data_IF_677461844439
#
_entry.id   IF_677461844439
#
_cell.length_a   1.000
_cell.length_b   1.000
_cell.length_c   1.000
_cell.angle_alpha   90.00
_cell.angle_beta   90.00
_cell.angle_gamma   90.00
#
_symmetry.space_group_name_H-M   'P 1'
#
loop_
_entity.id
_entity.type
_entity.pdbx_description
1 polymer ?
#
# COMPACT_ATOMS: atom_id res chain seq x y z
N UNK A 1 1.44 15.10 -18.63
CA UNK A 1 -0.02 14.96 -19.01
C UNK A 1 0.34 16.68 -18.25
N UNK A 2 -0.21 17.85 -18.28
CA UNK A 2 -0.20 18.70 -17.19
C UNK A 2 -1.22 18.62 -16.41
N UNK A 3 -2.01 18.39 -14.89
CA UNK A 3 -2.89 18.61 -14.46
C UNK A 3 -3.09 20.02 -13.79
N UNK A 4 -2.80 20.78 -14.18
CA UNK A 4 -3.26 22.12 -13.69
C UNK A 4 -4.88 22.74 -14.32
N UNK A 5 -5.18 22.43 -13.04
CA UNK A 5 -6.86 22.48 -12.74
C UNK A 5 -7.79 21.65 -12.97
N UNK A 6 -7.13 20.02 -13.34
CA UNK A 6 -8.06 19.34 -13.72
C UNK A 6 -8.21 18.35 -12.49
N UNK A 7 -9.09 17.41 -12.93
CA UNK A 7 -9.73 16.22 -12.10
C UNK A 7 -9.12 14.95 -12.32
N UNK A 8 -9.20 13.81 -11.01
CA UNK A 8 -8.31 12.49 -11.29
C UNK A 8 -9.65 11.56 -10.83
N UNK A 9 -10.13 10.72 -11.68
CA UNK A 9 -11.18 9.55 -11.28
C UNK A 9 -10.07 8.39 -9.99
N UNK A 10 -10.15 8.27 -9.32
CA UNK A 10 -9.09 7.53 -8.52
C UNK A 10 -10.08 6.43 -8.05
N UNK A 11 -9.26 5.18 -8.09
CA UNK A 11 -9.89 3.76 -7.85
C UNK A 11 -9.10 3.03 -6.65
N UNK A 12 -9.98 2.34 -5.99
CA UNK A 12 -8.68 1.84 -4.75
C UNK A 12 -9.41 0.25 -5.19
N UNK A 13 -8.90 -0.51 -5.28
CA UNK A 13 -8.88 -2.00 -4.96
C UNK A 13 -8.10 -2.70 -3.88
N UNK A 14 -8.82 -2.92 -2.54
CA UNK A 14 -8.44 -3.07 -1.79
C UNK A 14 -9.20 -4.23 -1.25
N UNK A 15 -8.74 -5.81 -0.50
CA UNK A 15 -8.83 -6.56 -0.38
C UNK A 15 -10.27 -6.42 0.90
N UNK A 16 -10.60 -5.36 1.62
CA UNK A 16 -11.86 -5.48 2.10
C UNK A 16 -13.15 -4.42 1.97
N UNK A 17 -12.42 -3.72 0.73
CA UNK A 17 -13.22 -2.72 0.16
C UNK A 17 -13.16 -2.21 -0.87
N UNK A 18 -13.67 -2.21 -1.98
CA UNK A 18 -13.61 -1.14 -3.10
C UNK A 18 -13.73 0.40 -2.91
N UNK A 19 -13.07 1.45 -3.49
CA UNK A 19 -13.83 2.84 -3.09
C UNK A 19 -13.15 3.48 -4.55
N UNK A 20 -14.17 4.48 -4.99
CA UNK A 20 -13.95 5.76 -6.15
C UNK A 20 -14.28 6.94 -5.94
N UNK A 21 -13.31 7.44 -6.25
CA UNK A 21 -13.92 9.46 -6.25
C UNK A 21 -12.88 9.75 -7.12
N UNK A 22 -13.43 11.41 -7.11
CA UNK A 22 -12.89 12.39 -7.89
C UNK A 22 -11.96 13.24 -6.94
N UNK A 23 -10.34 13.11 -7.24
CA UNK A 23 -9.90 14.17 -6.76
C UNK A 23 -9.11 15.61 -7.86
N UNK A 24 -8.92 16.43 -7.10
CA UNK A 24 -7.96 17.49 -7.94
C UNK A 24 -6.98 17.70 -7.57
N UNK A 25 -6.12 18.33 -7.86
CA UNK A 25 -4.75 18.61 -8.44
C UNK A 25 -4.30 19.06 -7.20
N UNK A 26 -4.89 19.18 -6.21
CA UNK A 26 -4.39 20.03 -4.42
C UNK A 26 -4.77 18.76 -4.14
N UNK A 27 -5.23 17.21 -4.25
CA UNK A 27 -5.71 16.48 -3.09
C UNK A 27 -6.42 16.12 -2.53
N UNK A 28 -7.83 17.64 -2.72
CA UNK A 28 -9.14 17.37 -2.00
C UNK A 28 -9.85 16.43 -3.08
N UNK A 29 -10.91 15.83 -1.84
CA UNK A 29 -11.53 14.53 -2.63
C UNK A 29 -12.97 15.13 -2.71
N UNK A 30 -13.51 15.54 -4.06
CA UNK A 30 -14.38 16.17 -4.43
C UNK A 30 -15.82 15.53 -4.34
N UNK A 31 -15.95 14.09 -4.61
CA UNK A 31 -16.72 13.09 -4.95
C UNK A 31 -15.91 11.77 -4.44
N UNK A 32 -17.21 11.06 -3.64
CA UNK A 32 -16.28 9.81 -2.92
C UNK A 32 -17.71 8.29 -2.83
N UNK A 33 -17.28 7.56 -3.17
CA UNK A 33 -18.45 6.69 -2.72
C UNK A 33 -17.39 5.10 -2.47
N UNK A 34 -17.83 3.96 -1.87
CA UNK A 34 -17.28 2.99 -1.33
C UNK A 34 -17.88 1.66 -1.52
N UNK A 35 -17.56 0.49 -1.34
CA UNK A 35 -18.40 -0.74 -1.25
C UNK A 35 -17.66 -1.81 -0.47
N UNK A 36 -18.55 -2.58 0.53
CA UNK A 36 -17.69 -3.55 1.56
C UNK A 36 -16.63 -4.46 0.48
N UNK A 37 -16.54 -5.62 1.26
CA UNK A 37 -15.26 -7.04 0.37
C UNK A 37 -16.40 -7.21 -0.47
N UNK A 38 -15.34 -7.26 -2.02
CA UNK A 38 -16.03 -7.64 -2.97
C UNK A 38 -16.44 -9.16 -2.91
N UNK A 39 -17.38 -9.60 -2.91
CA UNK A 39 -17.60 -11.09 -3.16
C UNK A 39 -16.99 -11.30 -4.39
N UNK A 40 -17.49 -12.36 -5.16
CA UNK A 40 -16.82 -13.39 -6.17
C UNK A 40 -16.98 -12.29 -7.87
N UNK A 41 -17.99 -10.99 -7.79
CA UNK A 41 -17.99 -10.27 -8.99
C UNK A 41 -17.25 -8.91 -8.81
N UNK A 42 -16.10 -8.80 -8.36
CA UNK A 42 -15.10 -7.61 -7.91
C UNK A 42 -15.43 -6.74 -9.06
N UNK A 43 -15.36 -6.99 -10.56
CA UNK A 43 -14.90 -6.38 -11.82
C UNK A 43 -16.64 -5.58 -11.76
N UNK A 44 -17.84 -6.26 -11.33
CA UNK A 44 -18.89 -5.33 -11.64
C UNK A 44 -19.26 -4.78 -10.59
N UNK A 45 -18.88 -4.99 -9.50
CA UNK A 45 -19.12 -4.27 -7.88
C UNK A 45 -17.96 -2.46 -8.25
N UNK A 46 -17.12 -2.77 -8.83
CA UNK A 46 -16.42 -1.88 -9.18
C UNK A 46 -16.77 -0.89 -10.61
N UNK A 47 -17.65 -1.79 -11.92
CA UNK A 47 -17.71 -0.69 -12.38
C UNK A 47 -18.96 0.04 -12.06
N UNK A 48 -19.99 -0.63 -11.56
CA UNK A 48 -21.04 0.13 -10.81
C UNK A 48 -20.59 1.20 -9.58
N UNK A 49 -19.71 1.25 -8.90
CA UNK A 49 -19.12 2.33 -8.02
C UNK A 49 -18.39 3.18 -8.80
N UNK A 50 -17.99 3.25 -10.13
CA UNK A 50 -17.19 4.16 -10.74
C UNK A 50 -18.67 4.57 -11.39
N UNK A 51 -19.20 4.16 -11.59
CA UNK A 51 -20.57 4.36 -12.69
C UNK A 51 -21.07 5.93 -11.51
N UNK A 52 -21.24 5.14 -10.15
CA UNK A 52 -22.27 6.50 -9.23
C UNK A 52 -21.26 7.32 -9.47
N UNK A 53 -20.05 7.07 -8.93
CA UNK A 53 -18.83 8.22 -8.86
C UNK A 53 -19.17 9.62 -9.61
N UNK A 54 -18.69 9.19 -11.03
CA UNK A 54 -19.03 9.82 -12.42
C UNK A 54 -20.46 10.59 -12.36
N UNK A 55 -21.92 9.87 -11.98
CA UNK A 55 -23.09 10.18 -12.38
C UNK A 55 -23.34 11.44 -10.81
N UNK A 56 -22.57 11.33 -10.37
CA UNK A 56 -22.37 12.44 -8.98
C UNK A 56 -21.83 13.51 -8.62
N UNK A 57 -20.67 13.42 -9.93
CA UNK A 57 -20.05 14.84 -10.41
C UNK A 57 -20.76 16.15 -10.24
N UNK A 58 -20.74 16.98 -9.28
CA UNK A 58 -21.13 18.72 -9.35
C UNK A 58 -21.07 19.03 -10.89
N UNK A 59 -21.94 20.01 -11.22
CA UNK A 59 -21.66 20.48 -12.71
C UNK A 59 -20.63 21.25 -12.55
N UNK A 60 -20.13 21.73 -11.62
CA UNK A 60 -18.97 23.29 -10.60
C UNK A 60 -17.62 22.01 -11.23
N UNK A 61 -17.63 21.16 -10.66
CA UNK A 61 -16.31 20.22 -10.91
C UNK A 61 -16.28 19.82 -11.79
N UNK A 62 -14.55 19.95 -12.74
CA UNK A 62 -14.14 19.32 -13.81
C UNK A 62 -13.93 18.22 -14.11
N UNK A 63 -14.84 17.56 -15.66
CA UNK A 63 -14.53 15.88 -15.57
C UNK A 63 -13.13 15.52 -15.50
N UNK A 64 -12.73 14.52 -14.73
CA UNK A 64 -11.65 13.99 -14.65
C UNK A 64 -11.19 13.42 -16.15
N UNK A 65 -9.49 13.42 -16.20
CA UNK A 65 -8.98 13.69 -17.37
C UNK A 65 -7.93 12.75 -17.16
N UNK A 66 -7.87 11.74 -16.40
CA UNK A 66 -7.69 10.35 -15.79
C UNK A 66 -7.81 9.72 -15.01
N UNK A 67 -7.54 8.34 -14.49
CA UNK A 67 -7.90 6.97 -13.60
C UNK A 67 -6.39 6.52 -12.83
N UNK A 68 -6.15 7.14 -11.85
CA UNK A 68 -5.47 6.67 -10.98
C UNK A 68 -6.19 5.41 -10.25
N UNK A 69 -4.80 4.46 -10.44
CA UNK A 69 -5.36 3.65 -9.21
C UNK A 69 -4.23 2.38 -8.34
N UNK A 70 -4.93 2.49 -7.15
CA UNK A 70 -4.14 1.80 -6.48
C UNK A 70 -4.99 0.77 -5.78
N UNK A 71 -4.37 -0.86 -6.41
CA UNK A 71 -4.65 -2.01 -6.01
C UNK A 71 -3.69 -2.81 -5.04
N UNK A 72 -4.22 -3.74 -4.61
CA UNK A 72 -3.53 -4.99 -3.77
C UNK A 72 -2.61 -5.85 -4.56
N UNK A 73 -1.68 -5.83 -4.67
CA UNK A 73 -0.20 -6.44 -5.10
C UNK A 73 -0.68 -8.10 -5.31
N UNK A 74 0.36 -8.95 -5.98
CA UNK A 74 1.23 -8.09 -7.12
C UNK A 74 0.37 -7.91 -8.44
N UNK A 75 1.28 -6.60 -8.96
CA UNK A 75 0.67 -6.55 -9.94
C UNK A 75 1.96 -6.56 -11.35
N UNK A 76 1.48 -6.71 -13.00
CA UNK A 76 1.96 -6.46 -13.87
C UNK A 76 2.42 -5.01 -14.53
N UNK A 77 3.25 -4.47 -14.41
CA UNK A 77 2.96 -2.88 -14.58
C UNK A 77 2.88 -2.79 -16.42
N UNK A 78 3.98 -3.48 -16.84
CA UNK A 78 3.36 -3.19 -18.21
C UNK A 78 2.67 -3.80 -18.94
N UNK A 79 1.76 -5.17 -18.29
CA UNK A 79 0.95 -5.45 -18.77
C UNK A 79 -0.63 -5.05 -18.37
N UNK A 80 -0.33 -4.11 -17.25
CA UNK A 80 -1.42 -3.19 -16.53
C UNK A 80 -2.80 -4.54 -15.86
N UNK A 81 -1.74 -5.32 -15.64
CA UNK A 81 -2.55 -6.24 -15.06
C UNK A 81 -2.41 -6.68 -13.39
N UNK A 82 -3.30 -7.50 -12.57
CA UNK A 82 -3.37 -7.41 -11.24
C UNK A 82 -3.61 -9.23 -10.84
N UNK A 83 -2.77 -9.48 -10.04
CA UNK A 83 -2.76 -10.94 -8.90
C UNK A 83 -3.51 -10.66 -7.64
N UNK A 84 -4.15 -9.98 -7.33
CA UNK A 84 -4.15 -9.60 -5.78
C UNK A 84 -4.49 -11.35 -4.96
N UNK A 85 -4.22 -10.96 -3.93
CA UNK A 85 -3.51 -12.40 -3.61
C UNK A 85 -5.31 -12.91 -2.49
N UNK A 86 -5.40 -11.96 -2.02
CA UNK A 86 -7.07 -11.55 -1.00
C UNK A 86 -8.14 -11.57 -2.13
N UNK A 87 -8.18 -11.67 -3.60
CA UNK A 87 -9.28 -11.86 -4.78
C UNK A 87 -8.89 -12.84 -5.41
N UNK A 88 -9.43 -14.16 -4.95
CA UNK A 88 -8.82 -15.19 -5.76
C UNK A 88 -9.46 -15.12 -7.62
N UNK A 89 -10.53 -14.58 -7.83
CA UNK A 89 -11.40 -14.52 -9.00
C UNK A 89 -10.57 -13.32 -10.19
N UNK A 90 -9.15 -12.38 -9.26
CA UNK A 90 -8.46 -11.85 -10.01
C UNK A 90 -7.17 -12.65 -10.37
N UNK A 91 -6.96 -13.06 -11.08
CA UNK A 91 -5.53 -13.59 -11.91
C UNK A 91 -5.01 -13.92 -13.40
N UNK A 92 -4.21 -12.86 -13.19
CA UNK A 92 -3.43 -11.82 -14.44
C UNK A 92 -4.50 -10.96 -14.77
N UNK A 93 -5.77 -10.60 -14.16
CA UNK A 93 -6.54 -9.68 -14.29
C UNK A 93 -6.09 -8.02 -15.13
N UNK A 94 -6.77 -8.25 -16.53
CA UNK A 94 -6.29 -6.43 -16.97
C UNK A 94 -7.02 -5.81 -16.67
N UNK A 95 -6.37 -4.74 -15.39
CA UNK A 95 -7.65 -4.08 -14.55
C UNK A 95 -7.18 -2.73 -15.50
N UNK A 96 -6.35 -2.53 -16.01
CA UNK A 96 -5.79 -0.92 -16.77
C UNK A 96 -6.78 -1.45 -17.97
N UNK A 97 -6.86 -2.14 -18.70
CA UNK A 97 -7.59 -2.03 -19.85
C UNK A 97 -9.22 -1.76 -19.71
N UNK A 98 -9.62 -2.75 -18.72
CA UNK A 98 -11.23 -2.93 -18.14
C UNK A 98 -11.26 -1.45 -17.35
N UNK A 99 -10.74 -0.73 -17.06
CA UNK A 99 -11.09 1.05 -16.76
C UNK A 99 -10.90 1.73 -18.05
N UNK A 100 -10.13 1.45 -18.83
CA UNK A 100 -9.52 2.23 -19.89
C UNK A 100 -11.18 2.33 -20.93
N UNK A 101 -11.81 1.16 -21.21
CA UNK A 101 -12.55 0.46 -21.70
C UNK A 101 -14.18 1.35 -21.14
N UNK A 102 -13.87 1.00 -19.88
CA UNK A 102 -15.29 1.33 -19.29
C UNK A 102 -15.39 3.22 -19.16
N UNK A 103 -14.23 3.88 -19.22
CA UNK A 103 -14.13 5.72 -18.90
C UNK A 103 -13.47 6.15 -20.36
N UNK A 104 -13.10 5.53 -21.19
CA UNK A 104 -12.34 6.53 -22.25
C UNK A 104 -10.90 7.00 -21.74
N UNK A 105 -10.60 6.63 -20.37
CA UNK A 105 -9.35 7.54 -20.11
C UNK A 105 -8.25 6.59 -19.92
N UNK A 106 -6.61 7.79 -19.57
CA UNK A 106 -5.71 6.76 -19.44
C UNK A 106 -5.69 6.47 -18.01
N UNK A 107 -4.59 5.43 -17.87
CA UNK A 107 -5.14 4.75 -16.74
C UNK A 107 -3.35 4.59 -16.13
N UNK A 108 -3.34 4.82 -14.85
CA UNK A 108 -1.92 5.04 -14.59
C UNK A 108 -2.53 3.75 -13.12
N UNK A 109 -1.42 2.86 -12.93
CA UNK A 109 -1.80 1.60 -12.05
C UNK A 109 -0.63 1.61 -11.06
N UNK A 110 -0.39 1.58 -9.72
CA UNK A 110 0.39 0.85 -8.90
C UNK A 110 -0.06 0.37 -7.53
N UNK A 111 0.86 -0.61 -6.67
CA UNK A 111 -0.06 -1.19 -5.60
C UNK A 111 -0.42 0.04 -4.70
N UNK A 112 -0.96 -0.91 -3.52
CA UNK A 112 -1.48 0.43 -2.27
C UNK A 112 -0.29 0.69 -1.27
N UNK A 113 0.92 0.05 -1.46
CA UNK A 113 2.17 0.94 -0.95
C UNK A 113 3.02 1.84 -2.24
N UNK A 114 2.78 1.50 -3.49
CA UNK A 114 3.53 2.54 -4.18
C UNK A 114 2.67 3.76 -4.64
N UNK A 115 1.52 3.37 -4.22
CA UNK A 115 0.26 4.59 -4.28
C UNK A 115 0.53 5.55 -3.08
N UNK A 116 0.94 5.01 -2.07
CA UNK A 116 1.09 5.46 -0.72
C UNK A 116 2.23 5.87 -0.64
N UNK A 117 3.34 5.81 -0.93
CA UNK A 117 4.38 6.68 -1.48
C UNK A 117 4.69 7.43 -1.71
N UNK A 118 3.74 7.39 -3.76
CA UNK A 118 3.75 8.90 -4.17
C UNK A 118 3.05 9.92 -3.67
N UNK A 119 1.96 9.53 -2.87
CA UNK A 119 0.86 10.59 -2.20
C UNK A 119 2.07 11.28 -0.86
N UNK A 120 2.44 10.43 -0.05
CA UNK A 120 3.80 10.69 0.45
C UNK A 120 4.31 11.89 0.66
N UNK A 121 5.03 11.52 -0.83
CA UNK A 121 5.76 12.59 -1.78
C UNK A 121 5.01 13.90 -1.76
N UNK A 122 4.09 13.60 -2.71
CA UNK A 122 3.17 14.88 -2.64
C UNK A 122 2.34 15.86 -1.81
N UNK A 123 1.82 15.36 -1.02
CA UNK A 123 1.02 16.28 0.28
C UNK A 123 1.30 15.47 1.53
N UNK A 124 2.15 14.78 1.65
CA UNK A 124 2.04 13.94 2.63
C UNK A 124 3.68 14.40 3.51
N UNK A 125 4.04 13.38 4.49
CA UNK A 125 5.17 13.66 5.32
C UNK A 125 6.46 13.42 4.51
N UNK A 126 6.51 12.61 3.53
CA UNK A 126 7.96 12.66 2.45
C UNK A 126 7.82 13.29 1.72
N UNK A 127 7.80 14.92 2.04
CA UNK A 127 7.66 16.18 0.89
C UNK A 127 8.96 15.92 0.66
N UNK A 128 9.94 16.45 1.91
CA UNK A 128 11.78 16.61 1.48
C UNK A 128 12.23 15.34 1.80
N UNK A 129 11.41 14.33 1.83
CA UNK A 129 12.57 13.58 1.99
C UNK A 129 12.58 12.32 0.54
N UNK A 130 14.02 12.27 0.41
CA UNK A 130 14.46 12.02 -1.20
C UNK A 130 14.64 10.09 -1.58
N UNK A 131 14.71 9.68 0.11
CA UNK A 131 14.75 8.19 0.11
C UNK A 131 14.58 7.64 0.99
N UNK A 132 13.01 6.39 1.13
CA UNK A 132 12.67 6.06 2.35
C UNK A 132 11.56 5.04 1.57
N UNK A 133 11.27 4.17 2.75
CA UNK A 133 10.24 3.00 2.17
C UNK A 133 8.83 3.20 2.97
N UNK A 134 7.74 2.83 2.61
CA UNK A 134 6.47 2.92 3.09
C UNK A 134 6.29 1.24 3.20
N UNK A 135 5.71 1.01 4.24
CA UNK A 135 5.31 -0.58 4.82
C UNK A 135 4.05 -0.12 5.14
N UNK A 136 2.93 -0.81 4.68
CA UNK A 136 1.61 -1.01 5.42
C UNK A 136 1.05 -2.77 5.69
N UNK A 137 0.96 -2.52 7.00
CA UNK A 137 1.12 -3.54 7.77
C UNK A 137 -0.98 -3.73 7.97
N UNK A 138 -1.67 -4.25 6.51
CA UNK A 138 -2.64 -4.60 7.17
C UNK A 138 -3.62 -6.12 6.79
N UNK A 139 -3.88 -6.59 6.07
CA UNK A 139 -4.40 -7.66 5.56
C UNK A 139 -3.28 -8.55 5.35
N UNK A 140 -2.68 -7.89 4.54
CA UNK A 140 -1.22 -8.24 4.05
C UNK A 140 -0.15 -7.23 4.46
N UNK A 141 0.92 -7.96 4.21
CA UNK A 141 2.29 -6.55 4.21
C UNK A 141 2.46 -6.53 2.51
N UNK A 142 2.07 -5.05 2.80
CA UNK A 142 2.64 -4.47 1.17
C UNK A 142 3.48 -3.54 1.87
N UNK A 143 4.61 -3.40 0.23
CA UNK A 143 6.01 -1.95 0.65
C UNK A 143 6.27 -1.81 -0.03
N UNK A 144 7.01 -0.20 -0.48
CA UNK A 144 7.15 0.31 -1.74
C UNK A 144 8.58 1.17 -1.41
N UNK A 145 9.70 1.19 -2.07
CA UNK A 145 10.92 2.09 -1.78
C UNK A 145 10.72 3.00 -3.06
N UNK A 146 11.25 4.15 -2.73
CA UNK A 146 11.78 5.33 -2.89
C UNK A 146 13.28 5.42 -2.54
N UNK A 147 14.05 5.76 -3.86
CA UNK A 147 15.16 6.60 -3.77
C UNK A 147 15.48 7.70 -4.82
N UNK A 148 15.88 8.98 -4.49
CA UNK A 148 16.32 9.75 -4.90
C UNK A 148 15.26 10.21 -5.91
N UNK A 149 14.05 10.45 -4.75
CA UNK A 149 12.66 11.05 -5.22
C UNK A 149 11.82 10.15 -6.36
N UNK A 150 12.61 8.72 -6.54
CA UNK A 150 11.64 7.93 -7.84
C UNK A 150 11.76 6.75 -7.25
N UNK A 151 10.37 6.15 -7.96
CA UNK A 151 9.56 4.85 -7.01
C UNK A 151 10.22 3.74 -7.63
N UNK A 152 11.11 3.26 -7.36
CA UNK A 152 11.66 1.59 -7.24
C UNK A 152 10.70 0.75 -8.03
N UNK A 153 10.61 0.58 -9.20
CA UNK A 153 9.54 -0.45 -9.74
C UNK A 153 10.08 -1.91 -9.66
N UNK A 154 11.87 -1.92 -10.11
CA UNK A 154 11.70 -3.86 -10.62
C UNK A 154 11.10 -3.92 -11.84
N UNK A 155 11.00 -5.08 -12.08
CA UNK A 155 11.41 -6.08 -13.45
C UNK A 155 9.56 -5.76 -13.81
N UNK A 156 8.79 -5.76 -12.38
CA UNK A 156 7.16 -6.19 -12.80
C UNK A 156 6.14 -5.09 -11.94
N UNK A 157 7.18 -4.41 -11.68
CA UNK A 157 6.25 -2.88 -10.46
C UNK A 157 6.31 -3.60 -8.91
N UNK A 158 7.15 -4.80 -8.62
CA UNK A 158 6.45 -5.13 -7.14
C UNK A 158 8.13 -4.79 -6.25
N UNK A 159 8.84 -4.28 -6.61
CA UNK A 159 9.95 -4.04 -5.90
C UNK A 159 9.68 -2.94 -4.59
N UNK A 160 10.55 -3.55 -3.69
CA UNK A 160 10.44 -3.68 -2.15
C UNK A 160 9.25 -3.97 -1.67
N UNK A 161 8.83 -5.22 -2.14
CA UNK A 161 8.07 -6.20 -1.39
C UNK A 161 8.49 -6.75 -0.25
N UNK A 162 8.63 -6.33 1.00
CA UNK A 162 9.10 -6.83 1.95
C UNK A 162 8.20 -7.77 2.78
N UNK A 163 7.02 -8.29 2.25
CA UNK A 163 6.22 -9.17 2.67
C UNK A 163 7.00 -10.41 2.88
N UNK A 164 7.48 -11.02 1.59
CA UNK A 164 8.17 -12.10 1.49
C UNK A 164 9.90 -12.64 2.17
N UNK A 165 10.39 -11.32 2.42
CA UNK A 165 11.92 -11.01 3.46
C UNK A 165 11.64 -12.45 4.32
N UNK A 166 12.71 -12.82 4.25
CA UNK A 166 12.86 -14.46 5.04
C UNK A 166 13.31 -13.35 6.62
N UNK A 167 12.12 -13.92 7.44
CA UNK A 167 13.27 -12.53 9.24
C UNK A 167 13.03 -14.03 10.01
N UNK A 168 12.50 -15.29 9.62
CA UNK A 168 12.89 -16.32 10.95
C UNK A 168 13.05 -18.00 10.08
N UNK A 169 14.11 -18.28 9.35
CA UNK A 169 14.74 -19.45 9.06
C UNK A 169 13.79 -20.42 9.19
N UNK A 170 13.52 -21.26 8.58
CA UNK A 170 12.64 -22.12 9.12
C UNK A 170 11.20 -22.29 10.10
N UNK A 171 10.78 -20.73 10.16
CA UNK A 171 9.47 -20.43 10.96
C UNK A 171 8.20 -21.04 9.93
N UNK A 172 6.99 -19.65 10.68
CA UNK A 172 5.83 -20.02 10.49
C UNK A 172 5.49 -20.05 8.77
N UNK A 173 4.66 -21.08 7.88
CA UNK A 173 4.23 -21.13 6.26
C UNK A 173 4.02 -20.13 5.94
N UNK A 174 4.27 -19.42 5.12
CA UNK A 174 3.94 -17.76 4.54
C UNK A 174 2.76 -18.49 3.29
N UNK A 175 1.40 -17.53 3.54
CA UNK A 175 0.11 -17.64 1.81
C UNK A 175 1.26 -18.22 0.99
N UNK A 176 2.31 -17.40 0.30
CA UNK A 176 3.09 -17.63 -0.91
C UNK A 176 3.66 -19.24 -0.70
N UNK A 177 3.64 -20.28 -0.08
CA UNK A 177 4.00 -21.32 -0.07
C UNK A 177 5.44 -21.58 0.32
N UNK A 178 6.32 -19.85 0.86
CA UNK A 178 7.77 -20.04 1.52
C UNK A 178 7.05 -20.23 3.05
N UNK A 179 8.73 -20.47 3.86
CA UNK A 179 8.73 -20.61 5.34
C UNK A 179 9.90 -19.17 5.65
N UNK A 180 9.08 -18.84 6.75
CA UNK A 180 9.57 -17.02 7.90
C UNK A 180 9.40 -16.15 7.24
N UNK A 181 8.68 -15.79 5.96
CA UNK A 181 8.38 -14.59 5.55
C UNK A 181 8.03 -13.88 6.68
N UNK A 182 8.26 -12.65 6.19
CA UNK A 182 7.50 -11.22 7.23
C UNK A 182 5.93 -11.43 7.38
N UNK A 183 5.09 -11.67 6.17
CA UNK A 183 3.73 -11.33 6.06
C UNK A 183 3.10 -12.93 6.93
N UNK A 184 4.20 -13.95 7.38
CA UNK A 184 3.51 -15.21 7.99
C UNK A 184 3.41 -14.66 9.71
N UNK A 185 3.71 -13.38 9.86
CA UNK A 185 4.15 -13.06 11.15
C UNK A 185 3.70 -11.46 11.51
N UNK A 186 3.26 -10.60 10.66
CA UNK A 186 2.93 -9.60 10.79
C UNK A 186 1.86 -8.54 9.79
N UNK A 187 1.50 -9.93 9.14
CA UNK A 187 0.00 -9.54 8.82
C UNK A 187 -1.47 -9.68 9.36
N UNK A 188 -2.60 -8.87 9.56
CA UNK A 188 -3.40 -8.72 10.25
C UNK A 188 -3.87 -10.62 9.93
N UNK A 189 -4.26 -10.97 8.71
CA UNK A 189 -4.66 -12.26 8.32
C UNK A 189 -3.86 -13.30 9.37
N UNK A 190 -2.04 -13.57 9.14
CA UNK A 190 -1.66 -14.15 9.52
C UNK A 190 -2.02 -14.27 11.07
N UNK A 191 -1.71 -12.91 11.76
CA UNK A 191 -2.19 -13.16 13.35
C UNK A 191 -3.46 -13.24 13.37
N UNK A 192 -4.70 -13.23 12.78
CA UNK A 192 -6.01 -13.77 13.10
C UNK A 192 -6.61 -15.52 12.86
N UNK A 193 -5.19 -15.69 12.44
CA UNK A 193 -5.40 -17.18 12.13
C UNK A 193 -5.05 -17.81 12.62
N UNK A 194 -3.62 -17.41 13.62
CA UNK A 194 -2.84 -17.49 14.61
C UNK A 194 -3.38 -17.71 15.68
N UNK A 195 -4.27 -16.91 16.37
CA UNK A 195 -4.86 -16.62 17.18
C UNK A 195 -6.54 -17.17 17.27
N UNK A 196 -6.56 -17.67 15.91
CA UNK A 196 -8.19 -17.75 16.02
C UNK A 196 -9.08 -17.07 16.34
N UNK A 197 -8.52 -15.68 16.22
CA UNK A 197 -9.55 -14.35 16.89
C UNK A 197 -9.21 -13.24 16.83
N UNK A 198 -9.87 -11.95 17.13
CA UNK A 198 -9.33 -10.71 16.45
C UNK A 198 -8.53 -10.50 16.82
N UNK A 199 -7.45 -9.47 16.04
CA UNK A 199 -6.24 -8.73 16.35
C UNK A 199 -6.30 -7.74 17.63
N UNK A 200 -7.00 -7.26 18.04
CA UNK A 200 -7.41 -6.43 18.84
C UNK A 200 -7.51 -7.35 20.55
N UNK A 201 -7.37 -8.65 20.27
CA UNK A 201 -7.39 -9.33 21.15
C UNK A 201 -5.69 -10.06 21.45
N UNK A 202 -4.66 -9.37 20.60
CA UNK A 202 -3.30 -10.10 20.66
C UNK A 202 -2.56 -9.86 22.62
N UNK A 203 -2.03 -10.90 22.85
CA UNK A 203 -1.02 -10.98 24.32
C UNK A 203 -0.07 -10.10 23.75
N UNK A 204 0.19 -9.37 24.84
CA UNK A 204 1.63 -8.60 25.06
C UNK A 204 2.83 -9.58 24.36
N UNK A 205 3.03 -10.84 24.11
CA UNK A 205 3.85 -12.18 23.23
C UNK A 205 3.49 -11.51 22.01
N UNK A 206 2.55 -11.42 21.63
CA UNK A 206 2.36 -11.62 19.73
C UNK A 206 3.06 -10.55 19.78
N UNK A 207 2.34 -8.93 20.53
CA UNK A 207 2.42 -8.34 19.88
C UNK A 207 4.07 -7.52 20.10
N UNK A 208 4.84 -7.85 21.14
CA UNK A 208 6.27 -8.26 20.94
C UNK A 208 6.78 -8.93 19.91
N UNK A 209 6.68 -10.04 19.10
CA UNK A 209 7.00 -11.14 18.48
C UNK A 209 6.83 -10.68 17.35
N UNK A 210 5.36 -9.60 16.95
CA UNK A 210 5.04 -9.35 15.66
C UNK A 210 6.23 -7.94 15.57
N UNK A 211 6.64 -6.64 16.58
CA UNK A 211 7.62 -6.49 16.32
C UNK A 211 8.59 -6.56 16.06
N UNK A 212 9.60 -7.48 16.55
CA UNK A 212 10.96 -7.58 16.46
C UNK A 212 10.78 -8.66 15.30
N UNK A 213 9.66 -8.96 14.15
CA UNK A 213 9.80 -9.47 12.78
C UNK A 213 9.84 -8.67 11.92
N UNK A 214 8.62 -7.85 12.18
CA UNK A 214 8.98 -6.34 11.76
C UNK A 214 10.44 -5.24 11.82
N UNK A 215 11.00 -5.77 12.75
CA UNK A 215 12.17 -4.63 13.32
C UNK A 215 13.38 -5.65 12.34
N UNK A 216 13.28 -6.84 12.18
CA UNK A 216 14.32 -7.92 10.87
C UNK A 216 14.27 -6.83 10.15
N UNK A 217 12.89 -6.81 9.37
CA UNK A 217 12.66 -7.07 7.92
C UNK A 217 13.20 -5.42 7.71
N UNK A 218 12.62 -4.53 8.54
CA UNK A 218 13.71 -2.96 8.31
C UNK A 218 14.82 -2.84 8.76
N UNK A 219 15.59 -3.99 9.52
CA UNK A 219 16.73 -3.79 9.20
C UNK A 219 17.71 -4.17 8.14
N UNK A 220 16.99 -5.35 7.39
CA UNK A 220 17.67 -5.60 6.42
C UNK A 220 17.15 -4.94 4.98
N UNK A 221 15.83 -4.66 5.05
CA UNK A 221 15.91 -3.63 3.96
C UNK A 221 16.89 -1.84 4.05
N UNK A 222 17.01 -1.53 5.37
CA UNK A 222 17.90 -0.36 5.28
C UNK A 222 19.05 -0.48 4.98
N UNK A 223 19.90 -1.75 5.05
CA UNK A 223 20.84 -2.64 4.17
C UNK A 223 21.09 -2.37 2.92
N UNK A 224 20.06 -3.02 2.38
CA UNK A 224 19.99 -3.49 1.13
C UNK A 224 19.44 -2.11 0.36
N UNK A 225 18.63 -1.53 0.92
CA UNK A 225 17.86 -0.18 -0.10
C UNK A 225 19.17 1.19 0.11
N UNK A 226 20.00 1.21 1.45
CA UNK A 226 20.69 2.15 1.74
C UNK A 226 19.29 3.12 2.03
N UNK A 227 18.85 2.96 2.75
CA UNK A 227 17.76 3.85 3.59
C UNK A 227 17.48 3.99 4.91
N UNK A 228 17.42 5.44 5.34
CA UNK A 228 17.26 5.44 6.84
C UNK A 228 15.88 5.46 7.46
N UNK A 229 14.55 6.26 6.21
CA UNK A 229 13.65 6.55 7.08
C UNK A 229 12.73 5.28 6.32
N UNK A 230 12.01 4.88 7.64
CA UNK A 230 10.82 3.79 7.08
C UNK A 230 9.42 4.76 7.85
N UNK A 231 8.45 4.61 6.78
CA UNK A 231 7.11 5.20 7.11
C UNK A 231 6.17 3.70 7.30
N UNK A 232 5.68 3.28 8.45
CA UNK A 232 4.69 2.17 8.61
C UNK A 232 3.15 2.70 9.11
N UNK A 233 2.40 2.04 8.45
CA UNK A 233 0.92 2.22 8.61
C UNK A 233 0.12 0.93 8.27
N UNK A 234 -1.31 1.16 8.81
CA UNK A 234 -2.04 -0.24 8.93
C UNK A 234 -2.96 -0.56 9.59
N UNK A 235 -3.46 -1.41 10.21
CA UNK A 235 -4.48 -1.83 11.10
C UNK A 235 -3.43 -2.55 12.33
N UNK A 236 -2.21 -3.08 11.58
CA UNK A 236 -1.46 -3.61 12.90
C UNK A 236 -0.78 -2.44 13.70
N UNK A 237 -0.36 -1.38 12.98
CA UNK A 237 0.41 -0.37 13.75
C UNK A 237 -0.99 0.45 14.79
N UNK A 238 -2.40 0.78 14.05
CA UNK A 238 -2.90 1.18 14.38
C UNK A 238 -3.56 0.56 16.26
N UNK A 239 -3.75 -0.97 15.78
CA UNK A 239 -4.05 -1.94 16.89
C UNK A 239 -3.38 -2.33 17.98
N UNK A 240 -1.86 -2.19 17.71
CA UNK A 240 -0.84 -2.47 18.54
C UNK A 240 0.11 -1.36 18.85
N UNK A 241 0.06 -0.10 18.40
CA UNK A 241 0.76 1.00 19.03
C UNK A 241 1.77 1.31 19.44
N UNK A 242 2.68 2.08 20.21
CA UNK A 242 2.97 2.74 21.21
C UNK A 242 4.37 0.91 21.39
N UNK A 243 3.14 0.48 22.50
CA UNK A 243 4.51 -1.18 22.39
C UNK A 243 5.07 -2.02 21.23
N UNK A 244 4.10 -2.05 20.08
CA UNK A 244 4.52 -3.01 19.15
C UNK A 244 5.87 -1.48 18.10
N UNK A 245 5.58 -0.42 18.11
CA UNK A 245 7.05 0.49 18.09
C UNK A 245 7.75 0.57 18.50
N UNK A 246 7.45 0.51 19.78
CA UNK A 246 9.40 0.64 20.90
C UNK A 246 10.08 -0.97 20.96
N UNK A 247 9.38 -1.98 20.25
CA UNK A 247 9.93 -3.18 19.87
C UNK A 247 10.72 -3.63 18.61
N UNK A 248 9.99 -2.40 17.47
CA UNK A 248 10.14 -2.47 16.17
C UNK A 248 11.56 -1.86 16.43
N UNK A 249 11.41 -0.45 16.96
CA UNK A 249 12.59 0.24 17.19
C UNK A 249 14.04 -0.33 18.20
N UNK A 250 13.28 -1.42 19.39
CA UNK A 250 14.56 -1.64 20.02
C UNK A 250 15.36 -2.78 19.00
N UNK A 251 14.59 -3.69 18.36
CA UNK A 251 15.32 -4.67 17.23
C UNK A 251 16.39 -4.19 16.25
N UNK A 252 15.41 -3.15 15.80
CA UNK A 252 15.92 -2.87 14.26
C UNK A 252 17.41 -2.11 14.87
N UNK A 253 17.25 -1.07 16.15
CA UNK A 253 18.62 -0.92 16.83
C UNK A 253 19.56 -1.53 17.15
N UNK A 254 19.64 -2.92 17.69
CA UNK A 254 20.30 -4.07 18.26
C UNK A 254 20.84 -4.63 16.76
N UNK A 255 20.19 -4.62 15.61
CA UNK A 255 20.84 -5.16 14.05
C UNK A 255 21.54 -4.37 13.39
N UNK A 256 21.41 -3.10 13.37
CA UNK A 256 21.47 -1.98 12.29
C UNK A 256 23.17 -1.37 12.94
N UNK A 257 23.63 -1.52 12.43
CA UNK A 257 25.48 -1.15 13.22
C UNK A 257 26.48 -0.56 11.92
N UNK A 258 25.75 -0.38 11.41
CA UNK A 258 26.55 -0.07 10.02
C UNK A 258 25.85 1.96 10.28
N UNK A 259 27.44 2.37 10.36
CA UNK A 259 27.53 3.82 10.40
C UNK A 259 26.59 4.89 9.30
N UNK A 260 26.74 4.63 8.53
CA UNK A 260 25.90 5.46 7.46
C UNK A 260 24.45 4.89 7.54
N UNK A 261 24.10 4.19 8.16
CA UNK A 261 22.94 4.02 8.77
C UNK A 261 22.57 4.59 9.98
N UNK A 262 23.43 5.23 10.68
CA UNK A 262 22.98 5.75 11.78
C UNK A 262 22.03 7.06 11.49
N UNK A 263 20.73 6.69 12.50
CA UNK A 263 19.98 7.75 12.54
C UNK A 263 18.33 6.87 11.66
N UNK A 264 18.81 6.17 11.14
CA UNK A 264 17.75 5.16 11.25
C UNK A 264 16.41 5.71 11.69
N UNK A 265 15.09 5.26 10.96
CA UNK A 265 13.68 5.95 12.28
C UNK A 265 12.87 5.64 11.29
N UNK A 266 12.00 4.88 12.28
CA UNK A 266 10.65 4.33 11.94
C UNK A 266 9.41 5.59 12.27
N UNK A 267 8.80 6.17 11.36
CA UNK A 267 7.66 6.83 11.34
C UNK A 267 6.36 6.51 11.14
N UNK A 268 5.21 6.31 12.39
CA UNK A 268 4.05 6.09 11.64
C UNK A 268 3.15 7.00 11.10
N UNK A 269 2.70 6.58 10.19
CA UNK A 269 1.96 7.74 9.26
C UNK A 269 0.82 7.97 9.48
N UNK A 270 0.17 9.12 10.27
CA UNK A 270 -0.87 9.62 10.95
C UNK A 270 -1.59 10.20 9.59
N UNK A 271 -2.24 9.40 8.57
CA UNK A 271 -2.86 10.25 7.55
C UNK A 271 -2.66 9.54 6.86
N UNK A 272 -3.00 8.45 6.28
CA UNK A 272 -2.76 7.04 6.03
C UNK A 272 -4.41 6.83 5.82
N UNK A 273 -5.27 7.62 6.07
CA UNK A 273 -7.18 7.55 5.98
C UNK A 273 -7.20 7.91 4.71
N UNK A 274 -6.43 8.45 3.49
CA UNK A 274 -6.57 8.70 2.50
C UNK A 274 -6.08 7.90 0.92
N UNK A 275 -6.93 6.59 0.88
CA UNK A 275 -6.49 5.92 0.03
C UNK A 275 -7.25 6.57 -1.26
N UNK A 276 -8.18 7.44 -1.61
CA UNK A 276 -8.32 8.24 -2.91
C UNK A 276 -7.36 9.13 -3.75
N UNK A 277 -6.70 9.75 -2.33
CA UNK A 277 -5.43 10.50 -2.94
C UNK A 277 -4.45 9.55 -2.78
N UNK A 278 -3.77 8.95 -2.19
CA UNK A 278 -3.03 7.94 -2.48
C UNK A 278 -3.35 7.33 -4.05
N UNK A 279 -4.68 6.84 -4.61
CA UNK A 279 -4.81 6.54 -6.02
C UNK A 279 -4.91 7.47 -7.16
N UNK A 280 -4.95 8.86 -6.67
CA UNK A 280 -5.13 10.02 -7.47
C UNK A 280 -3.41 10.27 -7.93
N UNK A 281 -2.84 10.28 -6.61
CA UNK A 281 -1.22 10.41 -6.56
C UNK A 281 -0.75 9.79 -8.09
N UNK A 282 -0.82 8.33 -8.37
CA UNK A 282 -0.19 7.12 -9.49
C UNK A 282 -0.58 8.09 -10.93
N UNK A 283 -1.61 9.15 -10.93
CA UNK A 283 -1.86 9.38 -12.08
C UNK A 283 -1.15 10.64 -12.33
N UNK A 284 -1.43 11.48 -10.74
CA UNK A 284 -1.08 12.96 -11.17
C UNK A 284 0.85 13.02 -11.32
N UNK A 285 1.23 12.09 -10.56
CA UNK A 285 2.81 12.20 -10.21
C UNK A 285 3.33 11.28 -11.89
N UNK A 286 2.26 10.83 -12.56
CA UNK A 286 3.18 9.78 -13.58
C UNK A 286 4.14 10.57 -14.13
N UNK A 287 5.31 9.96 -14.18
CA UNK A 287 6.46 9.95 -14.76
C UNK A 287 6.45 9.90 -16.34
#
# INVERSE_FOLDING_TARGET
VSFEGGTVLSVVVDPERLAAGIVDADGDVLVRDRVGAPGREVWRSLEQLVGRVLAARPDDVASPVAVGVSCAGPIDQAAGSVTPALVPAWSAFPLRDHLHDLTGLPVYLDTLAGAAATAERWVGEAVDVASFVVMLLDQSIESACVIDGRRLWGGHGNAGALAHVNVEPGGATCSCGAMGCLNAYASKAALEAEMNRPMRRATPSIIERTGIMVGRAIASAAAVFDVTTFFVAGAVVDTFGDPFLDTVHREFSSRSRLDHLAGLRVVELSGFDQPLVSAASVAIRAE
#
